data_IF_749549242911
#
_entry.id   IF_749549242911
#
_cell.length_a   1.000
_cell.length_b   1.000
_cell.length_c   1.000
_cell.angle_alpha   90.00
_cell.angle_beta   90.00
_cell.angle_gamma   90.00
#
_symmetry.space_group_name_H-M   'P 1'
#
loop_
_entity.id
_entity.type
_entity.pdbx_description
1 polymer ?
#
# COMPACT_ATOMS: atom_id res chain seq x y z
N UNK A 1 28.81 14.64 -3.84
CA UNK A 1 27.58 13.77 -4.48
C UNK A 1 26.33 14.22 -4.16
N UNK A 2 25.74 14.63 -5.21
CA UNK A 2 23.86 15.04 -5.62
C UNK A 2 23.33 14.27 -4.45
N UNK A 3 22.25 14.93 -3.54
CA UNK A 3 21.69 14.95 -2.72
C UNK A 3 20.47 15.15 -3.29
N UNK A 4 19.35 14.23 -3.08
CA UNK A 4 18.30 13.74 -2.92
C UNK A 4 17.03 14.18 -1.61
N UNK A 5 16.41 14.62 -1.38
CA UNK A 5 15.24 15.06 -0.49
C UNK A 5 13.82 14.20 -0.71
N UNK A 6 13.76 13.20 0.22
CA UNK A 6 12.51 12.19 -0.23
C UNK A 6 11.52 12.80 0.97
N UNK A 7 10.53 13.15 0.69
CA UNK A 7 9.39 13.40 1.73
C UNK A 7 8.18 12.85 1.90
N UNK A 8 8.25 11.46 1.75
CA UNK A 8 7.43 10.40 2.23
C UNK A 8 8.45 9.11 2.96
N UNK A 9 7.83 8.30 3.85
CA UNK A 9 8.64 7.51 4.48
C UNK A 9 7.57 6.02 4.18
N UNK A 10 7.15 5.75 2.99
CA UNK A 10 6.24 4.63 2.79
C UNK A 10 7.41 3.72 1.09
N UNK A 11 6.73 2.72 1.04
CA UNK A 11 7.48 1.97 -0.65
C UNK A 11 8.05 3.04 -1.14
N UNK A 12 7.23 4.06 -1.87
CA UNK A 12 7.59 4.74 -2.58
C UNK A 12 8.87 5.68 -2.57
N UNK A 13 8.99 6.10 -1.34
CA UNK A 13 9.97 6.39 -0.97
C UNK A 13 11.23 5.91 -0.68
N UNK A 14 10.96 4.53 0.09
CA UNK A 14 12.00 3.80 -0.09
C UNK A 14 12.71 3.20 -0.83
N UNK A 15 11.61 2.49 -2.12
CA UNK A 15 12.32 2.05 -3.29
C UNK A 15 13.27 3.67 -3.98
N UNK A 16 12.38 4.62 -3.74
CA UNK A 16 13.05 5.45 -4.03
C UNK A 16 14.84 6.26 -3.74
N UNK A 17 14.50 5.54 -2.07
CA UNK A 17 16.19 5.92 -1.37
C UNK A 17 16.74 4.82 -2.19
N UNK A 18 16.68 3.31 -1.97
CA UNK A 18 17.51 2.40 -2.28
C UNK A 18 17.90 3.17 -4.02
N UNK A 19 17.00 3.25 -4.76
CA UNK A 19 17.77 3.62 -6.35
C UNK A 19 18.73 4.78 -6.37
N UNK A 20 17.98 6.20 -5.13
CA UNK A 20 18.96 7.06 -5.47
C UNK A 20 20.42 6.67 -4.97
N UNK A 21 21.27 5.74 -3.72
CA UNK A 21 22.30 5.48 -2.97
C UNK A 21 22.75 4.35 -4.00
N UNK A 22 22.05 3.49 -4.89
CA UNK A 22 22.62 2.57 -6.33
C UNK A 22 23.02 3.44 -7.11
N UNK A 23 22.71 4.53 -7.66
CA UNK A 23 22.69 5.59 -8.47
C UNK A 23 23.66 6.59 -8.13
N UNK A 24 24.56 6.45 -7.13
CA UNK A 24 25.64 7.72 -6.16
C UNK A 24 24.78 8.61 -6.01
N UNK A 25 23.57 9.16 -5.71
CA UNK A 25 23.19 9.96 -4.88
C UNK A 25 23.03 9.87 -3.34
N UNK A 26 22.92 11.14 -2.85
CA UNK A 26 22.91 10.65 -1.45
C UNK A 26 21.87 10.69 -1.20
N UNK A 27 20.76 10.30 -0.31
CA UNK A 27 19.39 10.19 -0.06
C UNK A 27 18.95 10.82 1.58
N UNK A 28 18.21 11.16 1.32
CA UNK A 28 17.60 11.40 3.02
C UNK A 28 16.18 11.30 3.04
N UNK A 29 15.69 10.88 3.72
CA UNK A 29 14.45 10.28 3.60
C UNK A 29 13.55 11.74 5.18
N UNK A 30 12.76 11.74 4.68
CA UNK A 30 11.63 12.63 5.96
C UNK A 30 10.26 11.93 5.71
N UNK A 31 9.78 11.71 7.07
CA UNK A 31 8.64 11.35 7.43
C UNK A 31 7.89 11.76 8.19
N UNK A 32 6.55 12.60 8.18
CA UNK A 32 5.93 13.11 9.14
C UNK A 32 5.56 12.28 10.41
N UNK A 33 5.28 11.16 10.15
CA UNK A 33 4.91 10.62 11.03
C UNK A 33 5.70 10.01 11.86
N UNK A 34 5.35 9.05 13.06
CA UNK A 34 6.07 8.87 14.39
C UNK A 34 6.52 7.45 13.68
N UNK A 35 5.72 6.91 12.42
CA UNK A 35 6.12 5.24 12.43
C UNK A 35 6.40 5.34 10.59
N UNK A 36 7.35 4.51 10.29
CA UNK A 36 7.21 4.63 8.82
C UNK A 36 6.52 2.99 8.02
N UNK A 37 6.26 3.40 6.93
CA UNK A 37 5.03 2.19 6.49
C UNK A 37 4.49 2.94 5.96
N UNK A 38 3.74 4.43 5.92
CA UNK A 38 2.90 5.37 4.93
C UNK A 38 1.22 4.40 5.22
N UNK A 39 1.24 3.57 3.81
CA UNK A 39 -0.50 3.22 4.30
C UNK A 39 -0.09 1.77 4.45
N UNK A 40 1.04 1.14 4.70
CA UNK A 40 1.47 -0.11 5.03
C UNK A 40 2.30 -0.12 6.57
N UNK A 41 1.53 1.28 7.35
CA UNK A 41 1.97 1.51 8.92
C UNK A 41 0.90 0.42 9.65
N UNK A 42 0.83 -0.81 10.29
CA UNK A 42 0.21 -1.06 11.36
C UNK A 42 0.42 0.11 12.88
N UNK A 43 -0.50 -0.51 13.64
CA UNK A 43 -0.93 0.18 14.80
C UNK A 43 -1.02 -0.38 16.30
N UNK A 44 -0.43 0.01 16.94
CA UNK A 44 -0.52 -1.06 18.51
C UNK A 44 -2.13 -0.44 18.91
N UNK A 45 -3.14 -1.90 19.67
CA UNK A 45 -4.10 -1.33 20.51
C UNK A 45 -4.56 -2.59 21.69
N UNK A 46 -4.95 -1.94 22.51
CA UNK A 46 -4.88 -3.16 23.26
C UNK A 46 -4.34 -3.87 23.59
N UNK A 47 -3.32 -4.01 23.61
CA UNK A 47 -2.02 -4.83 23.26
C UNK A 47 -1.97 -5.80 22.47
N UNK A 48 -2.47 -5.50 21.04
CA UNK A 48 -2.56 -6.43 19.91
C UNK A 48 -1.99 -5.08 18.60
N UNK A 49 -1.69 -6.20 17.84
CA UNK A 49 -0.77 -5.59 16.72
C UNK A 49 -2.16 -5.33 15.69
N UNK A 50 -2.07 -4.06 15.02
CA UNK A 50 -3.45 -4.64 14.00
C UNK A 50 -2.10 -4.36 12.92
N UNK A 51 -2.25 -4.87 12.06
CA UNK A 51 -1.91 -4.74 10.42
C UNK A 51 -3.56 -5.06 9.57
N UNK A 52 -3.76 -3.34 8.79
CA UNK A 52 -4.26 -2.69 8.05
C UNK A 52 -4.36 -3.09 6.67
N UNK A 53 -2.63 -3.19 6.36
CA UNK A 53 -2.35 -3.33 4.96
C UNK A 53 -1.97 -4.31 4.24
N UNK A 54 -1.07 -5.23 4.45
CA UNK A 54 -0.44 -6.13 3.27
C UNK A 54 -1.56 -7.96 3.84
N UNK A 55 -2.55 -7.76 3.22
CA UNK A 55 -2.96 -9.26 3.09
C UNK A 55 -2.48 -10.46 2.33
N UNK A 56 -1.99 -9.82 1.17
CA UNK A 56 -1.24 -9.81 0.16
C UNK A 56 -0.28 -9.33 -0.70
N UNK A 57 0.57 -9.63 -1.07
CA UNK A 57 1.55 -9.21 -2.29
C UNK A 57 1.81 -9.45 -3.72
N UNK A 58 1.33 -8.80 -4.54
CA UNK A 58 1.22 -9.08 -5.95
C UNK A 58 2.89 -8.91 -6.46
N UNK A 59 3.16 -9.53 -6.78
CA UNK A 59 4.66 -9.54 -7.66
C UNK A 59 5.20 -10.75 -6.74
N UNK A 60 5.64 -11.78 -6.32
CA UNK A 60 5.99 -12.56 -5.56
C UNK A 60 6.46 -13.71 -6.47
N UNK A 61 5.91 -14.27 -7.41
CA UNK A 61 6.15 -14.89 -8.53
C UNK A 61 7.60 -14.91 -9.12
N UNK A 62 8.45 -16.17 -8.99
CA UNK A 62 10.09 -16.39 -9.23
C UNK A 62 10.10 -16.09 -10.85
N UNK A 63 11.11 -15.36 -11.32
CA UNK A 63 11.04 -15.28 -12.65
C UNK A 63 11.06 -13.83 -13.27
N UNK A 64 9.52 -13.71 -12.63
CA UNK A 64 8.92 -11.91 -13.03
C UNK A 64 10.13 -10.64 -12.72
N UNK A 65 9.57 -9.56 -13.67
CA UNK A 65 10.40 -8.27 -13.32
C UNK A 65 10.18 -8.15 -12.24
N UNK A 66 8.77 -8.40 -11.91
CA UNK A 66 8.29 -7.29 -10.42
C UNK A 66 9.25 -8.17 -9.09
N UNK A 67 9.26 -9.51 -9.21
CA UNK A 67 10.00 -10.15 -8.30
C UNK A 67 11.41 -9.58 -8.31
N UNK A 68 11.98 -9.71 -8.86
CA UNK A 68 13.56 -9.09 -8.99
C UNK A 68 13.15 -8.09 -8.69
N UNK A 69 12.41 -6.55 -8.53
CA UNK A 69 12.34 -5.65 -8.25
C UNK A 69 12.28 -5.99 -6.41
N UNK A 70 11.47 -6.44 -6.00
CA UNK A 70 11.39 -6.84 -4.69
C UNK A 70 12.52 -7.14 -4.23
N UNK A 71 13.00 -8.18 -4.32
CA UNK A 71 14.71 -8.86 -4.16
C UNK A 71 15.75 -7.53 -3.99
N UNK A 72 15.34 -6.82 -5.08
CA UNK A 72 16.30 -5.69 -5.37
C UNK A 72 16.79 -4.31 -3.90
N UNK A 73 14.86 -4.10 -3.69
CA UNK A 73 14.88 -3.48 -2.44
C UNK A 73 15.04 -4.11 -1.23
N UNK A 74 15.14 -5.61 -0.99
CA UNK A 74 15.32 -6.29 0.13
C UNK A 74 13.94 -6.74 0.80
N UNK A 75 13.17 -6.53 -0.04
CA UNK A 75 11.60 -6.58 0.76
C UNK A 75 11.42 -7.71 1.00
N UNK A 76 11.91 -8.84 0.66
CA UNK A 76 11.82 -10.18 0.45
C UNK A 76 13.02 -11.20 1.44
N UNK A 77 13.51 -10.61 1.93
CA UNK A 77 14.56 -11.04 2.14
C UNK A 77 14.36 -11.76 3.74
N UNK A 78 14.49 -12.91 4.41
CA UNK A 78 14.39 -13.74 5.35
C UNK A 78 12.48 -13.81 5.29
N UNK A 79 11.65 -13.20 4.43
CA UNK A 79 10.32 -13.66 4.53
C UNK A 79 9.94 -15.05 3.40
N UNK A 80 9.44 -16.07 4.46
CA UNK A 80 8.60 -17.04 4.13
C UNK A 80 7.18 -16.76 2.88
N UNK A 81 7.31 -16.94 1.48
CA UNK A 81 5.90 -16.51 0.64
C UNK A 81 5.43 -17.55 0.73
N UNK A 82 3.84 -17.29 0.95
CA UNK A 82 2.67 -18.20 1.16
C UNK A 82 2.08 -17.93 -0.21
N UNK A 83 1.79 -18.99 -0.58
CA UNK A 83 0.50 -18.32 -2.07
C UNK A 83 -0.35 -19.39 -1.98
N UNK A 84 -1.45 -18.79 -1.44
CA UNK A 84 -2.71 -19.17 -0.91
C UNK A 84 -3.74 -19.55 -2.67
N UNK A 85 -4.37 -20.63 -2.32
CA UNK A 85 -5.00 -21.01 -3.45
C UNK A 85 -6.25 -20.11 -4.04
N UNK A 86 -6.85 -19.45 -3.00
CA UNK A 86 -8.18 -18.35 -3.07
C UNK A 86 -7.72 -16.63 -2.83
N UNK A 87 -7.93 -15.76 -3.68
CA UNK A 87 -8.02 -14.19 -3.75
C UNK A 87 -8.76 -13.80 -2.22
N UNK A 88 -9.99 -13.77 -2.17
CA UNK A 88 -10.77 -13.52 -1.53
C UNK A 88 -12.37 -14.01 -1.64
N UNK A 89 -12.84 -15.44 -1.08
CA UNK A 89 -14.01 -16.05 -1.28
C UNK A 89 -14.72 -16.30 -0.15
N UNK A 90 -15.88 -15.18 -0.39
CA UNK A 90 -16.89 -15.84 0.86
C UNK A 90 -17.72 -16.84 -0.08
N UNK A 91 -17.75 -17.83 0.99
CA UNK A 91 -18.48 -19.23 0.03
C UNK A 91 -19.47 -19.53 1.04
N UNK A 92 -21.10 -19.94 0.42
CA UNK A 92 -21.91 -19.95 0.86
C UNK A 92 -22.97 -20.99 0.37
N UNK A 93 -22.40 -22.42 0.36
CA UNK A 93 -23.11 -23.25 -0.42
C UNK A 93 -22.76 -23.19 -2.03
N UNK A 94 -23.34 -23.44 -3.04
CA UNK A 94 -22.89 -22.83 -4.21
C UNK A 94 -23.09 -21.37 -4.76
N UNK A 95 -22.58 -20.64 -3.71
CA UNK A 95 -23.08 -19.63 -4.05
C UNK A 95 -21.25 -18.35 -3.52
N UNK A 96 -20.35 -17.76 -4.25
CA UNK A 96 -19.30 -16.83 -4.31
C UNK A 96 -20.32 -15.48 -4.25
N UNK A 97 -19.85 -14.28 -3.24
CA UNK A 97 -19.85 -13.11 -3.61
C UNK A 97 -18.71 -12.03 -3.65
N UNK A 98 -18.30 -10.81 -4.36
CA UNK A 98 -17.64 -9.69 -3.84
C UNK A 98 -18.26 -8.65 -3.61
N UNK A 99 -17.48 -7.53 -2.81
CA UNK A 99 -18.23 -6.32 -1.86
C UNK A 99 -17.19 -4.87 -2.57
N UNK A 100 -18.14 -3.99 -2.07
CA UNK A 100 -17.99 -2.70 -2.10
C UNK A 100 -19.55 -1.71 -1.83
N UNK A 101 -19.27 -0.50 -1.24
CA UNK A 101 -18.48 0.30 -0.16
C UNK A 101 -20.17 1.96 -0.06
N UNK A 102 -20.32 2.43 1.12
CA UNK A 102 -20.76 3.20 1.42
C UNK A 102 -21.64 3.43 2.72
N UNK A 103 -21.73 4.42 3.81
CA UNK A 103 -22.29 4.87 4.39
C UNK A 103 -21.92 5.44 6.05
N UNK A 104 -22.55 6.75 7.07
CA UNK A 104 -22.08 7.17 7.62
C UNK A 104 -21.90 6.95 9.26
N UNK A 105 -21.43 7.67 10.16
CA UNK A 105 -20.61 6.49 11.17
C UNK A 105 -20.27 7.21 12.57
N UNK A 106 -20.56 6.77 13.70
CA UNK A 106 -20.01 6.33 15.48
C UNK A 106 -20.53 4.99 15.92
N UNK A 107 -22.16 4.88 15.20
CA UNK A 107 -22.30 3.88 16.20
C UNK A 107 -22.63 2.50 15.38
N UNK A 108 -22.05 3.11 13.78
CA UNK A 108 -21.48 1.83 13.00
C UNK A 108 -20.71 1.39 13.24
N UNK A 109 -19.90 1.43 13.89
CA UNK A 109 -18.18 0.48 13.93
C UNK A 109 -18.68 -0.46 15.21
N UNK A 110 -19.31 -0.27 16.17
CA UNK A 110 -19.70 -1.41 16.90
C UNK A 110 -21.08 -1.95 16.26
N UNK A 111 -22.01 -1.64 15.74
CA UNK A 111 -23.10 -2.36 15.07
C UNK A 111 -22.34 -3.68 14.08
N UNK A 112 -21.63 -2.72 13.32
CA UNK A 112 -20.72 -3.69 12.37
C UNK A 112 -19.85 -5.13 12.90
N UNK A 113 -19.14 -4.59 13.86
CA UNK A 113 -18.30 -5.52 14.81
C UNK A 113 -19.12 -6.70 15.33
N UNK A 114 -19.92 -5.85 15.90
CA UNK A 114 -21.23 -7.29 16.53
C UNK A 114 -21.73 -7.94 15.18
N UNK A 115 -22.46 -7.28 14.65
CA UNK A 115 -23.57 -8.09 13.46
C UNK A 115 -22.23 -8.71 12.71
N UNK A 116 -21.00 -8.83 12.45
CA UNK A 116 -19.98 -9.63 12.60
C UNK A 116 -20.01 -10.61 13.10
N UNK A 117 -19.49 -10.36 14.52
CA UNK A 117 -19.80 -11.71 15.60
C UNK A 117 -20.97 -12.65 15.53
N UNK A 118 -22.25 -11.36 15.14
CA UNK A 118 -23.27 -12.47 15.47
C UNK A 118 -23.30 -13.28 14.05
N UNK A 119 -23.12 -12.72 13.16
CA UNK A 119 -22.87 -13.41 11.69
C UNK A 119 -22.00 -14.84 11.80
N UNK A 120 -21.16 -14.46 12.46
CA UNK A 120 -19.79 -15.98 12.18
C UNK A 120 -19.99 -17.16 13.64
N UNK A 121 -21.07 -16.51 14.65
CA UNK A 121 -21.79 -17.15 15.93
C UNK A 121 -22.93 -17.84 14.69
N UNK A 122 -23.75 -17.49 14.17
CA UNK A 122 -24.65 -17.98 13.60
C UNK A 122 -24.08 -19.09 12.54
N UNK A 123 -22.68 -18.24 11.78
CA UNK A 123 -22.29 -19.74 10.86
C UNK A 123 -21.61 -20.53 11.66
N UNK A 124 -20.88 -20.39 12.49
CA UNK A 124 -20.24 -21.24 13.22
C UNK A 124 -20.66 -20.93 14.94
N UNK A 125 -21.76 -22.40 15.32
CA UNK A 125 -22.09 -22.12 16.68
C UNK A 125 -21.17 -21.97 17.80
N UNK A 126 -19.62 -22.78 17.39
CA UNK A 126 -18.73 -23.50 18.15
C UNK A 126 -17.89 -22.11 18.88
N UNK A 127 -17.93 -21.15 17.93
CA UNK A 127 -17.37 -19.71 17.98
C UNK A 127 -18.38 -18.60 19.42
N UNK A 128 -19.65 -18.92 19.48
CA UNK A 128 -20.67 -18.59 20.27
C UNK A 128 -19.72 -18.19 21.91
N UNK A 129 -19.77 -17.07 22.00
CA UNK A 129 -19.18 -16.21 22.98
C UNK A 129 -17.60 -16.40 23.15
N UNK A 130 -16.81 -16.22 22.25
CA UNK A 130 -15.39 -16.70 22.26
C UNK A 130 -15.09 -15.47 21.40
N UNK A 131 -15.94 -14.76 20.77
CA UNK A 131 -15.39 -13.87 19.32
C UNK A 131 -15.41 -12.09 20.56
N UNK A 132 -13.68 -11.79 20.01
CA UNK A 132 -14.10 -10.15 20.96
C UNK A 132 -13.62 -9.47 19.60
N UNK A 133 -14.44 -8.38 19.30
CA UNK A 133 -14.02 -6.96 18.61
C UNK A 133 -13.23 -6.28 18.99
N UNK A 134 -11.17 -6.72 18.42
CA UNK A 134 -10.83 -5.87 18.91
C UNK A 134 -10.98 -4.51 18.57
N UNK A 135 -10.89 -4.07 16.71
CA UNK A 135 -11.17 -3.03 16.51
C UNK A 135 -11.55 -3.06 15.05
N UNK A 136 -12.46 -1.74 14.42
CA UNK A 136 -13.31 -1.79 12.95
C UNK A 136 -12.28 -0.91 12.22
N UNK A 137 -11.24 -0.83 11.34
CA UNK A 137 -10.33 -0.50 10.44
C UNK A 137 -11.89 0.07 9.23
N UNK A 138 -11.77 1.49 9.07
CA UNK A 138 -12.21 2.21 8.01
C UNK A 138 -11.55 2.92 6.95
N UNK A 139 -12.30 3.87 5.94
CA UNK A 139 -11.55 4.72 5.61
C UNK A 139 -10.89 5.94 6.34
N UNK A 140 -11.89 6.45 7.30
CA UNK A 140 -10.93 7.45 8.08
C UNK A 140 -9.94 6.81 9.04
N UNK A 141 -10.12 5.89 9.32
CA UNK A 141 -8.99 4.84 10.22
C UNK A 141 -7.47 5.10 9.42
N UNK A 142 -7.56 4.83 7.81
CA UNK A 142 -6.77 5.04 6.77
C UNK A 142 -6.41 6.53 6.71
N UNK A 143 -7.35 7.49 6.49
CA UNK A 143 -6.90 9.12 6.18
C UNK A 143 -6.12 9.30 7.70
N UNK A 144 -6.47 8.87 9.16
CA UNK A 144 -6.15 8.91 10.46
C UNK A 144 -4.36 9.01 10.71
N UNK A 145 -4.43 7.56 10.57
CA UNK A 145 -2.92 6.39 10.89
C UNK A 145 -2.04 6.74 9.53
N UNK A 146 -2.29 6.37 8.34
CA UNK A 146 -1.79 6.26 7.00
C UNK A 146 -1.47 7.87 6.35
N UNK A 147 -2.64 8.98 6.86
CA UNK A 147 -2.91 9.86 5.91
C UNK A 147 -3.55 9.78 4.77
N UNK A 148 -4.02 8.56 4.36
CA UNK A 148 -4.44 7.92 3.15
C UNK A 148 -5.88 9.48 2.25
N UNK A 149 -5.28 9.82 1.14
CA UNK A 149 -6.42 11.06 0.77
C UNK A 149 -7.99 9.80 0.87
N UNK A 150 -9.06 10.23 1.42
CA UNK A 150 -10.17 10.15 1.26
C UNK A 150 -10.26 8.57 2.16
N UNK A 151 -9.11 8.00 2.77
CA UNK A 151 -8.92 6.63 2.92
C UNK A 151 -9.00 5.76 1.94
N UNK A 152 -8.46 5.77 0.99
CA UNK A 152 -8.16 5.49 -0.28
C UNK A 152 -6.75 4.37 0.33
N UNK A 153 -7.07 3.23 0.19
CA UNK A 153 -6.02 2.24 0.15
C UNK A 153 -5.31 1.53 -1.02
N UNK A 154 -6.34 2.05 -2.11
CA UNK A 154 -5.56 2.02 -3.28
C UNK A 154 -5.55 3.22 -4.57
N UNK A 155 -4.96 3.43 -5.28
CA UNK A 155 -4.78 4.99 -6.28
C UNK A 155 -6.17 5.04 -6.81
N UNK A 156 -6.27 5.82 -7.75
CA UNK A 156 -7.45 6.54 -8.77
C UNK A 156 -8.05 4.83 -9.31
N UNK A 157 -8.99 4.85 -9.70
CA UNK A 157 -9.47 3.66 -9.86
C UNK A 157 -10.21 3.84 -11.53
N UNK A 158 -10.12 3.23 -12.94
CA UNK A 158 -10.46 4.27 -14.12
C UNK A 158 -11.85 3.47 -14.27
N UNK A 159 -12.39 4.56 -14.23
CA UNK A 159 -13.93 4.08 -14.82
C UNK A 159 -14.09 3.66 -16.06
N UNK A 160 -15.06 3.34 -16.73
CA UNK A 160 -15.17 2.56 -18.20
C UNK A 160 -15.24 3.23 -19.17
N UNK A 161 -15.35 4.87 -19.22
CA UNK A 161 -15.24 6.31 -19.73
C UNK A 161 -14.11 6.90 -19.27
N UNK A 162 -13.28 6.66 -18.27
CA UNK A 162 -11.96 7.79 -17.83
C UNK A 162 -11.22 6.98 -18.96
N UNK A 163 -10.22 7.88 -19.24
CA UNK A 163 -8.34 7.59 -19.40
C UNK A 163 -7.74 7.15 -18.74
N UNK A 164 -7.05 6.09 -18.65
CA UNK A 164 -6.44 5.69 -17.70
C UNK A 164 -4.95 6.63 -17.04
N UNK A 165 -4.94 7.17 -16.09
CA UNK A 165 -4.29 8.41 -15.35
C UNK A 165 -2.66 7.71 -15.10
N UNK A 166 -1.89 7.75 -16.16
CA UNK A 166 0.13 7.84 -16.44
C UNK A 166 0.49 9.45 -16.29
N UNK A 167 0.56 9.76 -14.99
CA UNK A 167 1.68 10.68 -15.12
C UNK A 167 3.01 10.37 -14.47
N UNK A 168 4.36 11.24 -14.81
CA UNK A 168 5.62 10.75 -14.92
C UNK A 168 5.75 11.85 -13.68
N UNK A 169 5.26 12.03 -12.87
CA UNK A 169 5.41 12.60 -11.75
C UNK A 169 6.22 14.17 -11.81
N UNK A 170 6.47 14.70 -13.20
CA UNK A 170 7.35 15.75 -12.90
C UNK A 170 5.99 16.89 -13.08
N UNK A 171 6.25 17.87 -13.12
CA UNK A 171 5.06 19.39 -12.72
C UNK A 171 5.55 20.03 -13.69
N UNK A 172 5.27 20.54 -14.72
CA UNK A 172 5.43 21.83 -15.53
C UNK A 172 5.52 23.00 -14.45
N UNK A 173 7.14 23.42 -14.82
CA UNK A 173 7.54 25.01 -13.63
C UNK A 173 8.08 24.76 -12.46
N UNK A 174 7.76 23.14 -12.02
CA UNK A 174 8.66 23.05 -10.93
C UNK A 174 10.09 22.47 -11.36
N UNK A 175 10.60 23.27 -10.92
CA UNK A 175 12.71 22.20 -11.64
C UNK A 175 12.29 21.77 -9.79
N UNK A 176 13.62 20.43 -10.29
CA UNK A 176 14.25 19.78 -9.06
C UNK A 176 13.02 19.27 -8.45
N UNK A 177 11.73 19.20 -8.80
CA UNK A 177 10.84 18.62 -7.48
C UNK A 177 10.54 17.36 -8.51
N UNK A 178 9.96 16.30 -8.24
CA UNK A 178 9.16 15.33 -8.85
C UNK A 178 7.59 14.44 -7.86
N UNK A 179 7.01 14.08 -8.21
CA UNK A 179 6.11 13.41 -7.36
C UNK A 179 6.84 11.55 -7.67
N UNK A 180 6.27 11.40 -6.55
CA UNK A 180 6.49 9.69 -6.84
C UNK A 180 5.45 9.27 -5.69
N UNK A 181 4.86 7.94 -5.89
CA UNK A 181 3.81 7.54 -5.50
C UNK A 181 2.43 6.56 -6.45
N UNK A 182 2.03 6.19 -5.63
CA UNK A 182 0.79 4.81 -6.09
C UNK A 182 -0.69 5.96 -7.14
N UNK A 183 0.00 7.27 -6.47
CA UNK A 183 -1.39 7.56 -6.74
C UNK A 183 -1.03 8.46 -8.53
N UNK A 184 -0.21 7.94 -8.89
CA UNK A 184 0.77 8.65 -10.61
C UNK A 184 0.27 7.47 -11.19
N UNK A 185 -0.30 6.28 -10.95
CA UNK A 185 -1.05 5.14 -11.86
C UNK A 185 -1.52 4.20 -11.66
N UNK A 186 -3.13 3.77 -12.19
CA UNK A 186 -3.44 2.70 -12.16
C UNK A 186 -3.07 1.57 -12.17
N UNK A 187 -3.29 0.29 -11.08
CA UNK A 187 -4.10 0.55 -9.99
C UNK A 187 -3.88 0.88 -8.80
N UNK A 188 -2.44 1.60 -8.93
CA UNK A 188 -2.02 2.00 -7.49
C UNK A 188 -1.42 0.85 -6.98
N UNK A 189 -1.53 0.28 -5.52
CA UNK A 189 -1.25 -0.20 -4.46
C UNK A 189 0.34 -0.22 -4.15
N UNK A 190 0.36 -1.47 -3.66
CA UNK A 190 2.52 -1.30 -3.33
C UNK A 190 3.15 -1.88 -4.35
N UNK A 191 2.98 -2.20 -5.63
CA UNK A 191 3.53 -2.53 -6.96
C UNK A 191 4.03 -1.14 -6.91
N UNK A 192 2.75 -0.32 -7.63
CA UNK A 192 2.70 0.81 -8.29
C UNK A 192 3.58 1.73 -7.58
N UNK A 193 3.45 1.75 -6.26
CA UNK A 193 4.60 2.31 -5.52
C UNK A 193 6.11 2.24 -5.13
N UNK A 194 5.99 1.03 -5.58
CA UNK A 194 7.28 0.03 -5.96
C UNK A 194 8.13 0.80 -7.20
N UNK A 195 7.47 0.34 -8.26
CA UNK A 195 7.66 1.24 -9.77
C UNK A 195 7.77 2.45 -9.63
N UNK A 196 6.78 3.17 -9.02
CA UNK A 196 7.04 4.87 -9.24
C UNK A 196 8.42 5.18 -8.74
N UNK A 197 8.87 4.65 -7.26
CA UNK A 197 9.74 5.11 -6.49
C UNK A 197 11.23 5.21 -7.50
N UNK A 198 11.28 3.90 -8.38
CA UNK A 198 12.53 3.08 -8.78
C UNK A 198 12.35 4.21 -10.77
N UNK A 199 10.99 4.65 -10.94
CA UNK A 199 10.98 5.27 -12.31
C UNK A 199 11.43 6.76 -12.18
N UNK A 200 11.04 7.38 -10.90
CA UNK A 200 11.39 9.08 -10.66
C UNK A 200 12.91 9.00 -10.30
N UNK A 201 13.80 7.95 -9.68
CA UNK A 201 14.89 7.65 -9.88
C UNK A 201 15.63 7.66 -11.33
N UNK A 202 15.23 6.88 -12.10
CA UNK A 202 15.32 6.49 -13.64
C UNK A 202 15.59 8.28 -14.21
N UNK A 203 14.20 8.66 -14.07
CA UNK A 203 14.30 10.26 -14.51
C UNK A 203 15.13 11.07 -14.34
N UNK A 204 15.49 11.43 -13.15
CA UNK A 204 17.00 11.88 -12.28
C UNK A 204 17.72 11.60 -12.65
N UNK A 205 18.24 10.59 -13.23
CA UNK A 205 19.46 10.28 -13.73
C UNK A 205 19.39 10.27 -15.03
N UNK A 206 18.32 10.13 -15.81
CA UNK A 206 18.12 10.57 -17.17
C UNK A 206 18.74 12.84 -17.12
N UNK A 207 17.87 13.14 -16.41
CA UNK A 207 18.40 14.30 -16.17
C UNK A 207 19.60 15.19 -16.03
N UNK A 208 20.29 14.01 -15.39
CA UNK A 208 21.46 14.42 -14.74
C UNK A 208 22.32 14.14 -15.93
N UNK A 209 22.63 13.47 -16.33
CA UNK A 209 23.12 12.62 -17.70
C UNK A 209 23.93 11.37 -16.88
N UNK A 210 23.23 10.89 -15.86
CA UNK A 210 24.02 9.78 -15.22
C UNK A 210 23.10 8.38 -16.12
N UNK A 211 23.97 7.23 -16.37
CA UNK A 211 23.29 6.12 -16.35
C UNK A 211 22.94 4.81 -15.43
N UNK A 212 21.13 5.03 -15.70
CA UNK A 212 20.56 4.24 -14.68
C UNK A 212 21.02 3.03 -14.33
N UNK A 213 21.11 2.74 -12.82
CA UNK A 213 22.09 1.03 -12.42
C UNK A 213 20.08 0.31 -11.96
N UNK A 214 19.79 -0.17 -12.28
CA UNK A 214 18.80 -0.84 -11.85
C UNK A 214 19.27 -2.08 -11.07
#
# INVERSE_FOLDING_TARGET
>A
MKKIVIIVGGIAGFSAGIFARLNGFESLILEKNHTIGGECTGWERNGYHIDGCIHWLVGTKEGTGLRKLWDRVGALDGVEIYHPESFLAVEYGDTTVHFYRELDWLQEKNRIGVAIISAMENRFPDMKDKLEVLDVATPQTYQRYCNAYKGAFMGFWPTIQGKELNHTGNIKGLDNMWLSGQWLQPPGGLPTALITGKDTIMRICKREKLDFKV
#
